data_IF_296004906791
#
_entry.id   IF_296004906791
#
_cell.length_a   1.000
_cell.length_b   1.000
_cell.length_c   1.000
_cell.angle_alpha   90.00
_cell.angle_beta   90.00
_cell.angle_gamma   90.00
#
_symmetry.space_group_name_H-M   'P 1'
#
loop_
_entity.id
_entity.type
_entity.pdbx_description
1 polymer ?
#
# COMPACT_ATOMS: atom_id res chain seq x y z
N UNK A 1 -20.51 -33.96 -11.46
CA UNK A 1 -19.44 -32.90 -11.06
C UNK A 1 -19.95 -31.30 -11.50
N UNK A 2 -20.93 -31.45 -11.87
CA UNK A 2 -21.66 -30.10 -12.54
C UNK A 2 -23.01 -29.59 -11.19
N UNK A 3 -23.81 -30.41 -10.51
CA UNK A 3 -24.47 -30.53 -9.89
C UNK A 3 -24.39 -29.54 -8.46
N UNK A 4 -23.38 -29.43 -8.04
CA UNK A 4 -22.74 -28.90 -6.87
C UNK A 4 -22.36 -27.56 -7.03
N UNK A 5 -22.35 -26.86 -8.22
CA UNK A 5 -22.23 -25.79 -8.45
C UNK A 5 -23.61 -24.64 -8.30
N UNK A 6 -24.77 -25.27 -9.03
CA UNK A 6 -26.64 -24.82 -9.07
C UNK A 6 -26.88 -24.34 -7.70
N UNK A 7 -26.14 -25.15 -6.56
CA UNK A 7 -27.23 -25.26 -5.04
C UNK A 7 -26.90 -23.45 -4.45
N UNK A 8 -25.69 -23.90 -4.37
CA UNK A 8 -24.63 -22.16 -4.11
C UNK A 8 -24.84 -21.14 -4.23
N UNK A 9 -25.50 -21.01 -5.82
CA UNK A 9 -25.73 -19.60 -6.30
C UNK A 9 -27.22 -19.50 -6.07
N UNK A 10 -28.01 -20.46 -5.44
CA UNK A 10 -29.66 -19.92 -5.08
C UNK A 10 -29.87 -19.40 -3.66
N UNK A 11 -28.96 -19.87 -2.87
CA UNK A 11 -28.33 -19.56 -1.59
C UNK A 11 -27.86 -17.94 -0.99
N UNK A 12 -27.01 -17.60 -2.18
CA UNK A 12 -26.29 -16.53 -2.37
C UNK A 12 -27.63 -15.37 -2.67
N UNK A 13 -28.25 -15.86 -3.90
CA UNK A 13 -29.40 -14.84 -4.21
C UNK A 13 -30.86 -14.75 -3.22
N UNK A 14 -31.19 -15.84 -2.64
CA UNK A 14 -31.81 -15.97 -1.28
C UNK A 14 -31.91 -14.44 -0.35
N UNK A 15 -30.43 -14.51 0.21
CA UNK A 15 -29.68 -13.61 0.95
C UNK A 15 -30.21 -12.49 1.04
N UNK A 16 -30.68 -12.08 -0.05
CA UNK A 16 -30.37 -10.43 -1.09
C UNK A 16 -31.98 -9.41 -0.92
N UNK A 17 -32.69 -10.70 -0.44
CA UNK A 17 -34.52 -10.22 -0.63
C UNK A 17 -34.86 -10.35 0.52
N UNK A 18 -35.06 -9.56 2.11
CA UNK A 18 -35.77 -9.31 2.30
C UNK A 18 -35.80 -7.73 3.29
N UNK A 19 -37.21 -7.04 2.92
CA UNK A 19 -36.98 -5.29 3.80
C UNK A 19 -37.98 -5.90 4.94
N UNK A 20 -37.50 -5.73 5.78
CA UNK A 20 -38.37 -5.84 7.03
C UNK A 20 -37.94 -4.22 7.33
N UNK A 21 -39.41 -3.17 7.11
CA UNK A 21 -39.75 -2.46 7.37
C UNK A 21 -40.05 -1.97 9.12
N UNK A 22 -39.01 -1.89 10.03
CA UNK A 22 -38.91 -1.21 10.85
C UNK A 22 -39.42 0.01 11.35
N UNK A 23 -40.78 0.38 11.98
CA UNK A 23 -40.62 1.78 12.55
C UNK A 23 -40.40 1.79 13.05
N UNK A 24 -38.89 2.85 13.58
CA UNK A 24 -38.22 3.33 14.63
C UNK A 24 -38.57 4.59 14.63
N UNK A 25 -39.69 5.14 15.51
CA UNK A 25 -39.86 6.86 15.90
C UNK A 25 -38.08 6.70 17.02
N UNK A 26 -37.37 8.11 16.86
CA UNK A 26 -36.27 8.63 17.74
C UNK A 26 -36.82 8.20 19.03
N UNK A 27 -36.63 7.71 19.72
CA UNK A 27 -36.42 8.12 21.34
C UNK A 27 -35.32 9.21 21.72
N UNK A 28 -35.24 10.60 22.21
CA UNK A 28 -34.48 11.05 22.21
C UNK A 28 -33.52 11.35 22.81
N UNK A 29 -32.19 10.78 22.04
CA UNK A 29 -31.05 9.97 22.79
C UNK A 29 -30.34 11.50 23.46
N UNK A 30 -29.16 11.24 24.45
CA UNK A 30 -28.20 11.86 25.54
C UNK A 30 -28.28 13.07 24.69
N UNK A 31 -27.42 14.42 24.58
CA UNK A 31 -26.91 15.09 23.75
C UNK A 31 -25.42 14.47 22.95
N UNK A 32 -25.18 15.01 21.95
CA UNK A 32 -24.46 14.32 21.43
C UNK A 32 -22.80 14.83 22.39
N UNK A 33 -22.27 13.73 23.25
CA UNK A 33 -21.09 13.69 23.24
C UNK A 33 -19.82 14.07 22.11
N UNK A 34 -19.64 15.52 21.82
CA UNK A 34 -18.77 16.00 20.91
C UNK A 34 -17.18 14.96 21.29
N UNK A 35 -17.46 13.68 21.01
CA UNK A 35 -16.46 13.04 20.84
C UNK A 35 -15.34 13.98 20.05
N UNK A 36 -14.26 14.63 19.88
CA UNK A 36 -13.53 14.81 19.31
C UNK A 36 -13.63 13.97 17.94
N UNK A 37 -13.88 14.32 17.10
CA UNK A 37 -13.90 13.97 15.67
C UNK A 37 -12.57 14.06 15.11
N UNK A 38 -11.62 13.23 15.66
CA UNK A 38 -10.47 13.91 15.25
C UNK A 38 -10.14 14.19 13.97
N UNK A 39 -10.13 15.55 14.08
CA UNK A 39 -10.10 15.68 12.64
C UNK A 39 -9.14 15.72 12.09
N UNK A 40 -9.10 14.39 10.98
CA UNK A 40 -8.11 14.11 10.30
C UNK A 40 -7.76 14.84 9.49
N UNK A 41 -6.37 15.11 9.48
CA UNK A 41 -5.57 16.43 8.57
C UNK A 41 -6.22 15.52 7.29
N UNK A 42 -6.60 16.94 6.37
CA UNK A 42 -6.45 16.94 5.07
C UNK A 42 -5.27 16.53 4.13
N UNK A 43 -4.89 15.49 4.04
CA UNK A 43 -3.53 14.76 3.42
C UNK A 43 -3.62 13.69 4.07
N UNK A 44 -2.21 12.87 3.53
CA UNK A 44 -1.68 11.74 4.12
C UNK A 44 -0.66 12.29 5.40
N UNK A 45 -0.83 11.16 6.32
CA UNK A 45 0.12 11.40 7.55
C UNK A 45 1.12 11.60 7.51
N UNK A 46 2.14 12.41 7.89
CA UNK A 46 3.27 12.04 7.97
C UNK A 46 3.92 10.58 8.90
N UNK A 47 3.13 9.87 9.51
CA UNK A 47 3.44 8.42 9.99
C UNK A 47 3.30 7.53 8.67
N UNK A 48 2.16 7.69 8.01
CA UNK A 48 1.73 6.96 6.86
C UNK A 48 2.88 6.90 6.08
N UNK A 49 3.23 8.07 5.47
CA UNK A 49 4.74 8.54 4.80
C UNK A 49 5.73 7.94 5.24
N UNK A 50 6.36 7.89 6.22
CA UNK A 50 7.11 7.10 7.04
C UNK A 50 7.21 5.86 6.81
N UNK A 51 6.21 5.14 6.98
CA UNK A 51 5.49 3.87 7.10
C UNK A 51 5.97 3.34 6.19
N UNK A 52 5.26 3.97 4.87
CA UNK A 52 5.34 4.10 3.23
C UNK A 52 6.58 3.74 2.90
N UNK A 53 7.24 4.22 3.22
CA UNK A 53 9.17 4.41 2.75
C UNK A 53 10.05 3.25 3.72
N UNK A 54 9.82 3.19 4.73
CA UNK A 54 9.79 2.11 5.56
C UNK A 54 9.95 0.79 5.14
N UNK A 55 8.81 0.63 4.81
CA UNK A 55 8.32 -0.57 3.68
C UNK A 55 8.84 -0.55 2.72
N UNK A 56 9.12 0.60 1.41
CA UNK A 56 9.38 0.21 0.25
C UNK A 56 11.28 0.08 0.55
N UNK A 57 12.13 0.58 1.03
CA UNK A 57 12.93 0.37 1.81
C UNK A 57 13.44 -1.08 2.41
N UNK A 58 12.82 -1.31 2.87
CA UNK A 58 12.80 -2.93 3.19
C UNK A 58 12.48 -3.92 2.24
N UNK A 59 11.49 -3.51 1.38
CA UNK A 59 10.96 -4.25 0.15
C UNK A 59 12.10 -4.25 -1.15
N UNK A 60 13.08 -3.03 -1.40
CA UNK A 60 14.58 -2.48 -2.13
C UNK A 60 15.41 -3.89 -1.76
N UNK A 61 15.77 -3.78 -0.14
CA UNK A 61 16.42 -5.02 0.28
C UNK A 61 16.23 -6.48 -0.09
N UNK A 62 15.23 -6.56 -0.02
CA UNK A 62 14.18 -8.14 0.01
C UNK A 62 14.44 -8.64 -1.50
N UNK A 63 14.09 -7.68 -2.29
CA UNK A 63 13.97 -7.45 -3.61
C UNK A 63 15.64 -7.71 -4.20
N UNK A 64 16.84 -6.81 -4.06
CA UNK A 64 18.53 -6.82 -4.25
C UNK A 64 18.84 -8.26 -3.72
N UNK A 65 18.28 -8.79 -2.62
CA UNK A 65 19.16 -10.29 -1.86
C UNK A 65 18.30 -11.04 -2.88
N UNK A 66 17.38 -11.67 -4.07
CA UNK A 66 16.74 -12.41 -4.59
C UNK A 66 17.82 -13.17 -5.44
N UNK A 67 18.71 -13.82 -5.14
CA UNK A 67 19.93 -14.94 -5.54
C UNK A 67 19.40 -15.53 -7.09
N UNK A 68 19.82 -15.41 -8.15
CA UNK A 68 19.67 -16.15 -9.36
C UNK A 68 20.55 -17.13 -9.28
N UNK A 69 21.76 -16.83 -8.97
CA UNK A 69 22.85 -17.23 -9.07
C UNK A 69 22.87 -18.61 -9.55
N UNK A 70 21.59 -19.75 -8.96
CA UNK A 70 21.25 -20.99 -9.66
C UNK A 70 21.07 -21.28 -11.13
N UNK A 71 20.23 -20.24 -11.73
CA UNK A 71 20.19 -20.56 -12.70
C UNK A 71 21.49 -20.35 -13.55
N UNK A 72 22.13 -19.38 -13.21
CA UNK A 72 23.59 -19.04 -14.19
C UNK A 72 24.26 -19.98 -14.09
N UNK A 73 24.22 -20.98 -12.98
CA UNK A 73 25.55 -21.68 -12.92
C UNK A 73 25.07 -23.27 -13.05
N UNK A 74 23.90 -23.46 -14.08
CA UNK A 74 23.36 -24.83 -14.78
C UNK A 74 24.50 -25.49 -15.65
N UNK A 75 24.93 -26.43 -15.63
CA UNK A 75 25.91 -26.66 -16.69
C UNK A 75 25.16 -27.98 -17.30
N UNK A 76 25.87 -28.28 -18.35
CA UNK A 76 25.45 -29.42 -18.69
C UNK A 76 25.58 -29.33 -20.24
N UNK A 77 25.22 -30.83 -20.97
CA UNK A 77 25.26 -30.77 -22.43
C UNK A 77 24.51 -29.66 -23.05
N UNK A 78 24.51 -29.00 -24.00
CA UNK A 78 23.86 -27.57 -24.60
C UNK A 78 22.62 -28.32 -25.18
N UNK A 79 21.47 -28.08 -24.08
CA UNK A 79 20.52 -28.06 -24.26
C UNK A 79 19.60 -27.17 -24.48
N UNK A 80 18.35 -26.80 -24.94
CA UNK A 80 17.23 -25.80 -25.05
C UNK A 80 16.89 -25.56 -23.69
N UNK A 81 16.69 -26.32 -22.68
CA UNK A 81 16.42 -26.07 -21.39
C UNK A 81 18.06 -25.63 -20.58
N UNK A 82 18.85 -25.78 -21.08
CA UNK A 82 19.92 -24.89 -20.06
C UNK A 82 20.28 -23.49 -20.78
N UNK A 83 20.08 -23.35 -21.86
CA UNK A 83 19.89 -22.18 -23.04
C UNK A 83 18.91 -21.17 -22.34
N UNK A 84 17.59 -21.55 -21.89
CA UNK A 84 16.51 -21.32 -21.46
C UNK A 84 16.68 -20.20 -20.19
N UNK A 85 17.80 -21.72 -19.53
CA UNK A 85 17.58 -20.83 -18.29
C UNK A 85 19.01 -19.94 -17.82
N UNK A 86 19.52 -19.94 -18.68
CA UNK A 86 20.62 -19.12 -18.69
C UNK A 86 20.13 -17.56 -18.98
N UNK A 87 19.00 -17.38 -20.25
CA UNK A 87 18.65 -16.26 -21.05
C UNK A 87 17.64 -15.96 -19.80
N UNK A 88 16.62 -16.36 -18.88
CA UNK A 88 16.05 -16.05 -18.07
C UNK A 88 16.83 -15.41 -16.99
N UNK A 89 17.95 -15.94 -16.71
CA UNK A 89 18.87 -15.44 -15.79
C UNK A 89 19.31 -13.81 -16.17
N UNK A 90 19.53 -13.94 -17.38
CA UNK A 90 20.37 -12.75 -18.35
C UNK A 90 19.29 -11.71 -18.01
N UNK A 91 18.00 -11.95 -18.29
CA UNK A 91 16.96 -11.10 -18.30
C UNK A 91 16.15 -10.86 -16.86
N UNK A 92 16.51 -11.51 -15.33
CA UNK A 92 15.76 -11.01 -14.41
C UNK A 92 16.83 -10.35 -13.51
N UNK A 93 18.17 -10.93 -13.72
CA UNK A 93 19.52 -10.19 -12.58
C UNK A 93 18.83 -8.51 -12.60
N UNK A 94 19.27 -7.66 -13.96
CA UNK A 94 19.25 -6.49 -14.44
C UNK A 94 17.74 -5.74 -13.90
N UNK A 95 16.25 -6.55 -13.89
CA UNK A 95 15.41 -6.24 -13.65
C UNK A 95 14.65 -6.09 -12.32
N UNK A 96 15.83 -7.16 -11.33
CA UNK A 96 15.82 -7.16 -9.61
C UNK A 96 16.33 -6.20 -9.46
N UNK A 97 17.52 -5.78 -10.05
CA UNK A 97 18.26 -4.73 -9.66
C UNK A 97 17.49 -3.26 -9.81
N UNK A 98 16.61 -3.01 -10.99
CA UNK A 98 16.10 -2.11 -11.23
C UNK A 98 15.08 -2.08 -10.46
N UNK A 99 13.98 -2.69 -10.32
CA UNK A 99 13.02 -2.78 -9.34
C UNK A 99 13.68 -2.32 -7.62
N UNK A 100 14.43 -3.13 -7.05
CA UNK A 100 15.00 -2.61 -6.04
C UNK A 100 15.52 -0.99 -5.70
N UNK A 101 16.24 -0.87 -7.53
CA UNK A 101 16.71 0.47 -7.44
C UNK A 101 15.24 1.75 -7.22
N UNK A 102 14.23 1.40 -7.84
CA UNK A 102 13.21 2.01 -7.73
C UNK A 102 12.60 2.41 -6.20
N UNK A 103 12.57 1.37 -5.82
CA UNK A 103 11.99 1.19 -4.49
C UNK A 103 13.24 2.18 -3.45
N UNK A 104 13.94 1.85 -3.47
CA UNK A 104 14.76 2.91 -2.41
C UNK A 104 15.23 4.26 -3.21
N UNK A 105 14.51 4.62 -4.07
CA UNK A 105 14.61 6.08 -5.03
C UNK A 105 13.57 6.20 -4.75
N UNK A 106 11.99 5.71 -4.87
CA UNK A 106 11.08 6.02 -3.98
C UNK A 106 10.96 6.29 -2.46
N UNK A 107 11.55 5.36 -1.49
CA UNK A 107 11.44 5.26 -0.27
C UNK A 107 12.14 7.14 -0.29
N UNK A 108 13.38 7.38 -0.48
CA UNK A 108 14.54 8.80 -0.44
C UNK A 108 13.26 9.66 -0.62
N UNK A 109 12.46 9.54 -2.10
CA UNK A 109 12.05 10.81 -2.45
C UNK A 109 10.58 10.75 -1.18
N UNK A 110 9.63 10.29 -0.65
CA UNK A 110 8.84 10.27 0.64
C UNK A 110 9.50 10.54 1.49
N UNK A 111 10.77 9.82 2.10
CA UNK A 111 11.53 10.60 2.98
C UNK A 111 11.26 12.60 2.81
N UNK A 112 12.11 12.73 1.75
CA UNK A 112 12.66 13.99 1.30
C UNK A 112 11.24 15.23 1.41
N UNK A 113 10.35 14.58 0.80
CA UNK A 113 8.66 15.71 0.57
C UNK A 113 7.97 15.52 2.22
N UNK A 114 8.28 14.36 2.73
CA UNK A 114 7.18 14.66 4.47
C UNK A 114 8.46 15.61 4.83
N UNK A 115 9.56 15.35 4.92
CA UNK A 115 10.24 17.00 5.41
C UNK A 115 10.00 18.14 4.84
N UNK A 116 9.73 18.01 3.77
CA UNK A 116 9.82 19.61 3.49
C UNK A 116 8.28 19.87 3.39
N UNK A 117 7.14 18.70 3.53
CA UNK A 117 5.77 19.16 4.18
C UNK A 117 5.54 19.88 5.46
N UNK A 118 5.93 19.21 6.62
CA UNK A 118 6.87 19.51 7.59
C UNK A 118 7.15 21.06 7.81
N UNK A 119 8.15 21.12 7.24
CA UNK A 119 9.34 22.19 7.66
C UNK A 119 8.26 23.58 6.52
N UNK A 120 7.80 23.47 5.61
CA UNK A 120 6.68 24.56 5.32
C UNK A 120 5.45 24.62 6.26
N UNK A 121 4.63 23.38 6.99
CA UNK A 121 3.41 23.63 7.15
C UNK A 121 3.85 24.34 8.64
N UNK A 122 5.07 24.13 9.34
CA UNK A 122 5.94 25.16 10.80
C UNK A 122 5.80 26.72 10.51
N UNK A 123 6.14 26.80 9.11
CA UNK A 123 6.48 27.98 8.84
C UNK A 123 5.16 28.77 8.71
N UNK A 124 4.27 28.68 8.06
CA UNK A 124 2.95 29.01 7.38
C UNK A 124 2.12 29.30 9.15
N UNK A 125 2.68 27.85 9.83
CA UNK A 125 2.21 28.07 11.47
C UNK A 125 2.57 29.18 12.19
N UNK A 126 3.71 29.56 11.92
CA UNK A 126 4.26 30.43 12.53
C UNK A 126 4.24 31.72 12.15
N UNK A 127 4.17 31.79 10.73
CA UNK A 127 3.69 33.46 10.10
C UNK A 127 2.14 33.24 10.40
N UNK A 128 1.16 32.63 10.51
CA UNK A 128 -0.45 33.00 10.83
C UNK A 128 -0.64 33.32 12.01
N UNK A 129 0.36 33.18 13.51
CA UNK A 129 0.54 33.34 14.97
C UNK A 129 0.78 34.81 14.67
N UNK A 130 1.98 35.16 13.61
CA UNK A 130 2.43 36.54 13.97
C UNK A 130 1.43 37.50 13.20
N UNK A 131 0.35 37.30 13.01
CA UNK A 131 -0.14 38.07 12.34
C UNK A 131 -1.46 38.83 13.58
N UNK A 132 -1.36 39.95 14.01
CA UNK A 132 -2.35 40.45 15.06
C UNK A 132 -4.00 40.36 14.62
N UNK A 133 -4.00 40.21 15.96
CA UNK A 133 -5.61 40.12 16.47
C UNK A 133 -5.99 41.52 16.14
N UNK A 134 -6.89 41.73 15.23
CA UNK A 134 -7.69 42.90 15.47
C UNK A 134 -8.95 42.87 16.48
#
# INVERSE_FOLDING_TARGET
MADAIAEGVAELLSRARRPDHQDNTPSPGPPPDQSPSARAPFGVRPEEIEQTASTWRRESKVVAELKLDALSSVSGAMSDVTTALHSASTSAVPTLASISARLATLADSLVTFNAMVIDRDDRAAAALRSVPSR
#
